data_IF_026821274170
#
_entry.id   IF_026821274170
#
_cell.length_a   1.000
_cell.length_b   1.000
_cell.length_c   1.000
_cell.angle_alpha   90.00
_cell.angle_beta   90.00
_cell.angle_gamma   90.00
#
_symmetry.space_group_name_H-M   'P 1'
#
loop_
_entity.id
_entity.type
_entity.pdbx_description
1 polymer ?
#
# COMPACT_ATOMS: atom_id res chain seq x y z
N UNK A 1 -13.18 -30.36 -0.24
CA UNK A 1 -13.02 -28.68 -0.44
C UNK A 1 -12.31 -28.25 -1.23
N UNK A 2 -12.27 -27.57 -1.86
CA UNK A 2 -10.99 -26.69 -2.31
C UNK A 2 -10.56 -25.72 -1.58
N UNK A 3 -9.11 -26.15 -1.82
CA UNK A 3 -7.91 -25.23 -0.25
C UNK A 3 -8.10 -23.67 -1.67
N UNK A 4 -8.68 -22.59 -0.67
CA UNK A 4 -8.55 -21.22 -1.36
C UNK A 4 -6.95 -20.92 -1.69
N UNK A 5 -6.03 -21.24 -1.66
CA UNK A 5 -4.52 -21.31 -1.85
C UNK A 5 -4.62 -20.71 -3.70
N UNK A 6 -5.16 -21.07 -4.05
CA UNK A 6 -5.11 -20.56 -5.60
C UNK A 6 -5.76 -19.31 -6.45
N UNK A 7 -6.81 -19.24 -5.18
CA UNK A 7 -7.64 -17.67 -4.83
C UNK A 7 -6.66 -16.58 -4.41
N UNK A 8 -5.83 -17.66 -3.66
CA UNK A 8 -5.28 -15.96 -3.15
C UNK A 8 -4.13 -15.68 -3.59
N UNK A 9 -3.36 -16.32 -4.64
CA UNK A 9 -2.66 -16.14 -5.66
C UNK A 9 -3.14 -15.39 -6.82
N UNK A 10 -4.01 -15.33 -7.12
CA UNK A 10 -5.11 -14.25 -7.96
C UNK A 10 -5.50 -12.84 -7.59
N UNK A 11 -5.08 -13.12 -6.23
CA UNK A 11 -5.36 -11.94 -5.49
C UNK A 11 -4.25 -11.02 -5.16
N UNK A 12 -3.81 -11.60 -5.47
CA UNK A 12 -1.92 -10.26 -5.51
C UNK A 12 -1.58 -10.23 -6.75
N UNK A 13 -2.48 -9.61 -7.70
CA UNK A 13 -2.04 -8.80 -8.47
C UNK A 13 -1.26 -7.84 -8.60
N UNK A 14 0.08 -7.79 -9.34
CA UNK A 14 0.89 -6.98 -9.34
C UNK A 14 0.16 -5.74 -9.86
N UNK A 15 0.63 -4.33 -9.43
CA UNK A 15 -0.14 -3.25 -10.33
C UNK A 15 1.70 -2.22 -10.27
N UNK A 16 1.19 -1.80 -11.82
CA UNK A 16 2.46 -1.39 -12.21
C UNK A 16 1.98 0.33 -11.64
N UNK A 17 3.02 0.85 -10.87
CA UNK A 17 2.79 2.23 -9.90
C UNK A 17 3.95 3.06 -11.09
N UNK A 18 3.44 4.77 -11.18
CA UNK A 18 4.48 5.25 -11.76
C UNK A 18 4.79 6.45 -10.62
N UNK A 19 6.04 6.43 -10.28
CA UNK A 19 6.55 6.68 -9.27
C UNK A 19 7.69 8.11 -9.82
N UNK A 20 7.22 9.45 -9.68
CA UNK A 20 8.05 10.46 -10.31
C UNK A 20 8.64 9.91 -12.23
N UNK A 21 10.10 9.70 -12.25
CA UNK A 21 10.17 9.52 -13.43
C UNK A 21 10.62 7.76 -13.63
N UNK A 22 10.02 6.85 -12.78
CA UNK A 22 10.42 5.70 -12.94
C UNK A 22 9.35 4.75 -12.94
N UNK A 23 8.88 3.43 -13.22
CA UNK A 23 7.89 2.59 -12.90
C UNK A 23 8.57 1.89 -11.79
N UNK A 24 7.39 1.13 -11.06
CA UNK A 24 7.48 -0.18 -10.07
C UNK A 24 6.31 -0.56 -9.72
N UNK A 25 6.54 -2.22 -9.67
CA UNK A 25 5.49 -2.95 -9.69
C UNK A 25 5.14 -3.06 -7.79
N UNK A 26 4.11 -2.64 -7.66
CA UNK A 26 3.75 -3.21 -6.28
C UNK A 26 2.36 -4.34 -6.22
N UNK A 27 3.03 -5.31 -5.18
CA UNK A 27 2.13 -6.09 -4.66
C UNK A 27 1.43 -6.08 -3.33
N UNK A 28 0.59 -5.99 -3.23
CA UNK A 28 -0.24 -5.81 -2.26
C UNK A 28 -1.21 -6.82 -1.95
N UNK A 29 -1.75 -7.13 -0.79
CA UNK A 29 -2.81 -7.88 -0.41
C UNK A 29 -3.71 -7.24 -0.56
N UNK A 30 -4.94 -7.56 -1.34
CA UNK A 30 -6.20 -6.69 -1.48
C UNK A 30 -6.86 -5.32 -0.59
N UNK A 31 -6.73 -6.17 0.57
CA UNK A 31 -7.19 -5.44 1.44
C UNK A 31 -6.39 -4.58 2.31
N UNK A 32 -5.28 -4.63 1.87
CA UNK A 32 -4.45 -3.08 1.79
C UNK A 32 -4.01 -2.39 0.86
N UNK A 33 -4.23 -2.69 -0.61
CA UNK A 33 -4.53 -2.08 -1.06
C UNK A 33 -6.06 -0.99 -1.44
N UNK A 34 -6.79 -1.70 -0.79
CA UNK A 34 -7.96 -0.98 -0.15
C UNK A 34 -7.70 0.11 0.48
N UNK A 35 -7.56 -0.50 1.68
CA UNK A 35 -7.12 0.21 3.13
C UNK A 35 -5.88 1.51 2.27
N UNK A 36 -4.51 1.70 1.38
CA UNK A 36 -4.15 2.79 1.12
C UNK A 36 -5.27 3.69 -0.01
N UNK A 37 -6.23 3.09 -0.50
CA UNK A 37 -6.88 3.57 -0.91
C UNK A 37 -8.21 4.76 -0.06
N UNK A 38 -8.47 4.17 0.90
CA UNK A 38 -9.17 5.12 1.90
C UNK A 38 -7.96 5.98 2.62
N UNK A 39 -7.10 5.65 2.87
CA UNK A 39 -6.38 6.59 3.53
C UNK A 39 -6.12 8.03 2.33
N UNK A 40 -5.96 7.64 1.37
CA UNK A 40 -6.03 8.75 0.05
C UNK A 40 -6.92 9.45 0.18
N UNK A 41 -7.77 9.00 0.16
CA UNK A 41 -9.08 9.50 0.06
C UNK A 41 -9.55 10.68 1.16
N UNK A 42 -8.97 9.83 2.17
CA UNK A 42 -9.20 10.71 3.50
C UNK A 42 -8.33 11.77 3.46
N UNK A 43 -7.29 11.43 3.16
CA UNK A 43 -6.14 12.96 2.65
C UNK A 43 -6.18 13.63 1.83
N UNK A 44 -7.41 13.42 0.86
CA UNK A 44 -7.54 14.49 -0.46
C UNK A 44 -6.79 14.18 -1.37
N UNK A 45 -6.12 13.02 -1.50
CA UNK A 45 -4.95 13.03 -3.05
C UNK A 45 -5.47 11.49 -3.37
N UNK A 46 -4.51 11.02 -4.45
CA UNK A 46 -4.70 9.62 -5.37
C UNK A 46 -3.81 9.16 -4.64
N UNK A 47 -3.94 7.97 -4.74
CA UNK A 47 -3.52 6.63 -4.43
C UNK A 47 -1.93 6.96 -4.49
N UNK A 48 -1.78 7.03 -5.85
CA UNK A 48 -0.81 7.29 -6.49
C UNK A 48 0.22 8.36 -5.73
N UNK A 49 -0.28 9.85 -5.56
CA UNK A 49 0.48 10.26 -4.87
C UNK A 49 0.74 10.29 -3.06
N UNK A 50 -0.11 9.08 -2.83
CA UNK A 50 0.47 8.68 -1.53
C UNK A 50 1.43 7.92 -1.66
N UNK A 51 1.32 7.09 -2.94
CA UNK A 51 2.61 5.81 -2.71
C UNK A 51 3.65 6.45 -3.28
N UNK A 52 3.66 7.72 -3.80
CA UNK A 52 4.77 8.96 -4.02
C UNK A 52 5.65 8.87 -2.60
N UNK A 53 4.58 9.74 -2.09
CA UNK A 53 4.96 9.99 -0.42
C UNK A 53 5.69 9.11 0.25
N UNK A 54 5.24 7.96 0.21
CA UNK A 54 5.66 6.77 1.16
C UNK A 54 7.15 6.38 0.64
N UNK A 55 6.98 6.16 -0.77
CA UNK A 55 8.50 6.31 -1.62
C UNK A 55 9.37 7.29 -0.99
N UNK A 56 9.37 8.38 -1.28
CA UNK A 56 10.21 9.50 -1.15
C UNK A 56 10.91 9.51 0.20
N UNK A 57 9.97 9.17 1.20
CA UNK A 57 9.92 8.80 2.83
C UNK A 57 10.76 8.02 3.30
N UNK A 58 10.70 6.69 2.58
CA UNK A 58 11.07 5.57 3.21
C UNK A 58 12.55 5.60 3.68
N UNK A 59 13.07 4.87 4.47
CA UNK A 59 14.42 4.81 5.02
C UNK A 59 15.15 3.98 3.80
N UNK A 60 16.50 4.70 3.48
CA UNK A 60 17.26 3.83 2.64
C UNK A 60 17.41 2.05 3.03
N UNK A 61 17.04 1.83 2.10
CA UNK A 61 17.53 -0.31 1.90
C UNK A 61 15.91 -0.47 2.08
N UNK A 62 14.72 0.14 2.84
CA UNK A 62 13.84 -0.41 2.74
C UNK A 62 13.14 -0.41 1.68
N UNK A 63 12.18 -1.22 0.88
CA UNK A 63 11.29 -2.33 0.36
C UNK A 63 10.23 -1.11 -0.05
N UNK A 64 9.71 -0.53 -1.14
CA UNK A 64 8.18 0.05 -1.09
C UNK A 64 7.61 -0.83 -0.59
N UNK A 65 6.93 -2.18 -0.99
CA UNK A 65 6.05 -2.73 -0.70
C UNK A 65 5.99 -2.73 1.31
N UNK A 66 7.34 -2.73 1.77
CA UNK A 66 7.20 -3.16 2.81
C UNK A 66 7.05 -1.47 3.72
N UNK A 67 7.48 -0.71 3.20
CA UNK A 67 6.80 0.89 3.53
C UNK A 67 5.57 1.29 3.25
N UNK A 68 4.84 0.53 2.49
CA UNK A 68 3.54 0.95 2.34
C UNK A 68 2.85 0.28 3.55
N UNK A 69 2.76 -0.90 3.67
CA UNK A 69 2.49 -2.05 4.78
C UNK A 69 2.74 -1.23 5.84
N UNK A 70 3.77 -0.70 6.35
CA UNK A 70 4.37 0.17 7.29
C UNK A 70 3.27 1.20 7.98
N UNK A 71 3.08 1.98 6.97
CA UNK A 71 2.94 3.32 6.37
C UNK A 71 1.21 3.19 7.04
N UNK A 72 0.57 2.19 5.93
CA UNK A 72 -1.01 2.01 6.81
C UNK A 72 -0.80 1.11 8.32
N UNK A 73 -0.52 0.97 8.29
CA UNK A 73 -0.46 -0.03 9.91
C UNK A 73 -0.15 1.42 11.04
N UNK A 74 0.17 2.54 10.73
CA UNK A 74 0.81 3.46 11.64
C UNK A 74 -0.54 4.14 11.63
N UNK A 75 -1.10 4.69 10.50
CA UNK A 75 -1.84 5.22 9.97
C UNK A 75 -3.29 5.15 11.08
N UNK A 76 -3.94 3.76 11.17
CA UNK A 76 -4.81 3.19 11.49
C UNK A 76 -4.25 3.03 13.20
N UNK A 77 -3.29 3.22 13.54
CA UNK A 77 -3.00 2.41 15.11
C UNK A 77 -3.02 4.05 15.72
N UNK A 78 -2.44 5.25 14.98
CA UNK A 78 -2.70 6.24 15.22
C UNK A 78 -3.67 6.92 15.76
N UNK A 79 -4.93 6.46 14.44
CA UNK A 79 -6.50 6.87 14.87
C UNK A 79 -7.19 6.04 15.95
N UNK A 80 -6.81 4.95 16.48
CA UNK A 80 -7.06 3.90 17.25
C UNK A 80 -6.60 4.67 18.85
N UNK A 81 -5.17 5.51 18.64
CA UNK A 81 -4.75 5.53 19.86
C UNK A 81 -5.65 7.31 20.18
N UNK A 82 -6.15 7.55 19.04
CA UNK A 82 -7.24 8.96 19.66
C UNK A 82 -8.29 8.65 20.58
N UNK A 83 -8.77 7.50 20.73
CA UNK A 83 -9.88 6.83 21.07
C UNK A 83 -9.52 6.90 22.73
#
# INVERSE_FOLDING_TARGET
MSPPINRARRIYKPRNVLLGAHKTTVRLEPVLWEALGDIARHRGITRQDLMREIDNDREHGVGLTSAIRVYIVKFYRDRIGDL
#
